data_IF_752408807341
#
_entry.id   IF_752408807341
#
_cell.length_a   1.000
_cell.length_b   1.000
_cell.length_c   1.000
_cell.angle_alpha   90.00
_cell.angle_beta   90.00
_cell.angle_gamma   90.00
#
_symmetry.space_group_name_H-M   'P 1'
#
loop_
_entity.id
_entity.type
_entity.pdbx_description
1 polymer ?
#
# COMPACT_ATOMS: atom_id res chain seq x y z
N UNK A 1 -10.43 -0.73 56.01
CA UNK A 1 -9.03 -0.53 55.02
C UNK A 1 -9.70 1.16 54.05
N UNK A 2 -8.82 1.75 53.64
CA UNK A 2 -9.48 2.75 52.88
C UNK A 2 -9.90 2.34 51.54
N UNK A 3 -10.34 3.17 50.78
CA UNK A 3 -10.80 2.56 49.33
C UNK A 3 -9.37 1.76 48.49
N UNK A 4 -8.22 2.84 48.59
CA UNK A 4 -6.82 2.54 48.11
C UNK A 4 -6.56 1.39 48.51
N UNK A 5 -6.30 1.09 49.58
CA UNK A 5 -5.86 -0.51 50.77
C UNK A 5 -7.02 -1.39 49.95
N UNK A 6 -8.38 -1.40 50.32
CA UNK A 6 -9.40 -1.73 49.38
C UNK A 6 -8.93 -2.63 48.09
N UNK A 7 -9.00 -1.47 47.03
CA UNK A 7 -8.05 -2.05 45.79
C UNK A 7 -7.25 -2.87 45.44
N UNK A 8 -5.78 -2.45 46.22
CA UNK A 8 -4.76 -3.09 46.24
C UNK A 8 -5.08 -4.66 46.90
N UNK A 9 -5.54 -4.92 48.29
CA UNK A 9 -5.83 -6.28 48.47
C UNK A 9 -6.79 -6.86 47.72
N UNK A 10 -7.90 -6.34 47.03
CA UNK A 10 -8.58 -7.41 46.16
C UNK A 10 -8.13 -7.90 45.09
N UNK A 11 -6.50 -6.87 44.28
CA UNK A 11 -5.76 -7.18 42.97
C UNK A 11 -5.22 -8.91 43.43
N UNK A 12 -4.72 -8.76 44.64
CA UNK A 12 -3.60 -10.25 45.06
C UNK A 12 -4.81 -11.26 45.56
N UNK A 13 -5.36 -10.98 46.03
CA UNK A 13 -6.74 -12.04 47.02
C UNK A 13 -7.56 -12.62 45.30
N UNK A 14 -6.87 -13.18 44.83
CA UNK A 14 -6.97 -13.92 43.37
C UNK A 14 -7.62 -15.13 42.89
N UNK A 15 -7.74 -15.94 44.17
CA UNK A 15 -8.30 -17.15 44.45
C UNK A 15 -9.21 -17.61 45.45
N UNK A 16 -10.37 -18.32 45.56
CA UNK A 16 -11.38 -18.59 47.31
C UNK A 16 -9.80 -20.07 47.79
N UNK A 17 -10.42 -19.83 49.11
CA UNK A 17 -9.28 -20.58 50.01
C UNK A 17 -8.23 -19.61 50.52
N UNK A 18 -7.15 -20.80 50.64
CA UNK A 18 -5.97 -19.60 51.85
C UNK A 18 -4.89 -19.72 51.03
N UNK A 19 -4.54 -20.10 49.71
CA UNK A 19 -3.50 -20.12 48.56
C UNK A 19 -4.05 -19.22 47.44
N UNK A 20 -3.21 -18.24 47.17
CA UNK A 20 -3.62 -17.59 45.62
C UNK A 20 -3.14 -18.73 44.44
N UNK A 21 -3.77 -18.30 43.23
CA UNK A 21 -3.33 -18.48 41.70
C UNK A 21 -1.88 -18.90 41.59
N UNK A 22 -0.67 -18.44 42.69
CA UNK A 22 0.71 -18.67 42.43
C UNK A 22 0.77 -19.59 43.86
N UNK A 23 0.28 -20.43 44.01
CA UNK A 23 0.09 -21.43 45.63
C UNK A 23 0.63 -20.80 46.91
N UNK A 24 0.87 -19.77 46.78
CA UNK A 24 1.05 -18.79 47.65
C UNK A 24 -0.22 -18.50 49.35
N UNK A 25 0.61 -18.88 50.27
CA UNK A 25 -0.38 -18.78 50.91
C UNK A 25 -1.05 -17.25 51.13
N UNK A 26 -2.05 -16.50 51.71
CA UNK A 26 -2.64 -15.74 52.19
C UNK A 26 -2.07 -15.31 53.40
N UNK A 27 -1.71 -14.38 54.07
CA UNK A 27 -0.78 -13.69 55.21
C UNK A 27 -1.40 -12.59 55.29
N UNK A 28 -1.99 -12.01 57.05
CA UNK A 28 -2.00 -11.06 57.11
C UNK A 28 -0.91 -10.41 58.51
N UNK A 29 0.31 -9.95 57.74
CA UNK A 29 0.90 -9.32 58.54
C UNK A 29 1.04 -8.39 59.33
N UNK A 30 1.43 -7.99 60.61
CA UNK A 30 1.55 -6.98 61.52
C UNK A 30 2.66 -6.59 61.61
N UNK A 31 3.18 -5.41 61.23
CA UNK A 31 4.35 -4.54 61.38
C UNK A 31 4.51 -4.32 62.83
N UNK A 32 5.76 -4.28 63.62
CA UNK A 32 6.06 -3.58 64.84
C UNK A 32 5.46 -2.22 65.29
N UNK A 33 5.34 -1.53 65.82
CA UNK A 33 4.21 -1.11 67.09
C UNK A 33 2.94 -1.00 66.10
N UNK A 34 2.24 -1.84 66.16
CA UNK A 34 0.84 -1.78 65.45
C UNK A 34 -0.02 -1.76 66.71
N UNK A 35 0.25 -2.13 67.78
CA UNK A 35 -0.21 -2.17 68.59
C UNK A 35 -0.15 -1.30 69.95
N UNK A 36 -0.44 0.07 69.84
CA UNK A 36 -0.23 1.66 70.47
C UNK A 36 -0.06 1.16 72.04
N UNK A 37 -0.36 0.62 72.31
CA UNK A 37 -0.69 0.12 73.98
C UNK A 37 0.21 -0.50 74.30
N UNK A 38 1.42 -1.19 73.58
CA UNK A 38 2.61 -2.24 74.11
C UNK A 38 3.40 -0.55 73.48
N UNK A 39 4.51 -0.63 74.38
CA UNK A 39 5.26 0.43 74.51
C UNK A 39 6.68 -0.03 74.58
N UNK A 40 6.99 -1.04 74.69
CA UNK A 40 8.30 -1.72 74.81
C UNK A 40 8.17 -3.05 74.40
N UNK A 41 9.38 -3.57 73.16
CA UNK A 41 9.65 -5.06 72.68
C UNK A 41 8.85 -4.83 71.24
N UNK A 42 8.79 -5.89 70.84
CA UNK A 42 8.73 -5.94 68.89
C UNK A 42 7.26 -6.64 69.21
N UNK A 43 6.47 -6.10 68.80
CA UNK A 43 5.15 -6.43 68.14
C UNK A 43 5.09 -6.46 66.81
N UNK A 44 5.78 -7.10 65.93
CA UNK A 44 5.45 -7.53 65.00
C UNK A 44 5.36 -9.25 64.68
N UNK A 45 4.34 -9.91 64.03
CA UNK A 45 3.83 -10.68 63.67
C UNK A 45 3.21 -10.82 62.43
N UNK A 46 4.43 -12.18 61.41
CA UNK A 46 4.16 -11.44 59.97
C UNK A 46 3.87 -12.80 59.19
N UNK A 47 3.94 -13.85 60.26
CA UNK A 47 3.87 -15.32 59.43
C UNK A 47 2.84 -15.75 60.95
N UNK A 48 2.03 -16.63 60.20
CA UNK A 48 0.64 -17.69 60.63
C UNK A 48 -0.54 -17.26 61.03
N UNK A 49 -0.72 -16.08 60.02
CA UNK A 49 -1.98 -15.04 60.11
C UNK A 49 -2.35 -15.43 59.02
N UNK A 50 -2.99 -17.11 58.42
CA UNK A 50 -3.59 -17.57 57.25
C UNK A 50 -4.61 -16.43 57.18
N UNK A 51 -4.96 -15.92 56.07
CA UNK A 51 -5.93 -15.24 55.59
C UNK A 51 -7.04 -16.42 54.53
N UNK A 52 -8.23 -16.78 54.99
CA UNK A 52 -9.17 -17.41 53.64
C UNK A 52 -10.19 -16.43 53.22
N UNK A 53 -9.87 -16.60 52.17
CA UNK A 53 -10.66 -15.42 50.97
C UNK A 53 -12.31 -16.55 50.30
N UNK A 54 -13.03 -15.88 50.04
CA UNK A 54 -14.22 -16.71 49.70
C UNK A 54 -15.04 -15.39 48.88
N UNK A 55 -15.38 -15.82 47.71
CA UNK A 55 -16.26 -15.20 46.82
C UNK A 55 -15.43 -13.70 45.74
N UNK A 56 -14.05 -14.58 45.49
CA UNK A 56 -13.18 -14.36 44.77
C UNK A 56 -14.39 -13.72 42.83
N UNK A 57 -14.40 -12.85 42.82
CA UNK A 57 -15.36 -12.18 41.64
C UNK A 57 -14.64 -12.66 40.51
N UNK A 58 -15.29 -13.00 38.95
CA UNK A 58 -14.81 -13.08 38.07
C UNK A 58 -14.57 -11.91 37.34
N UNK A 59 -13.05 -12.03 36.39
CA UNK A 59 -12.86 -10.97 35.83
C UNK A 59 -14.10 -10.65 34.60
N UNK A 60 -14.15 -9.46 34.46
CA UNK A 60 -14.86 -9.24 32.93
C UNK A 60 -14.55 -8.05 32.05
N UNK A 61 -14.79 -7.64 31.05
CA UNK A 61 -14.45 -6.75 29.97
C UNK A 61 -15.57 -6.19 30.05
N UNK A 62 -15.56 -4.91 30.02
CA UNK A 62 -16.86 -3.80 29.90
C UNK A 62 -16.41 -2.96 28.29
N UNK A 63 -15.37 -3.16 28.05
CA UNK A 63 -15.25 -1.61 26.66
C UNK A 63 -13.60 -1.80 26.65
N UNK A 64 -13.41 -1.44 25.53
CA UNK A 64 -11.89 -1.81 24.74
C UNK A 64 -11.76 0.02 24.02
N UNK A 65 -11.11 0.32 24.38
CA UNK A 65 -10.16 1.46 23.03
C UNK A 65 -9.28 1.05 22.83
N UNK A 66 -8.85 1.57 21.18
CA UNK A 66 -7.88 0.83 20.41
C UNK A 66 -7.22 2.52 19.99
N UNK A 67 -6.08 3.11 19.65
CA UNK A 67 -5.15 3.54 18.65
C UNK A 67 -4.54 3.00 17.66
N UNK A 68 -5.07 2.94 16.82
CA UNK A 68 -4.93 3.10 15.22
C UNK A 68 -3.38 3.22 15.00
N UNK A 69 -2.85 4.24 15.42
CA UNK A 69 -1.43 4.64 14.93
C UNK A 69 -0.86 4.46 16.10
N UNK A 70 -0.73 4.09 17.53
CA UNK A 70 0.39 3.99 18.10
C UNK A 70 0.30 2.40 18.38
N UNK A 71 -0.79 1.41 18.28
CA UNK A 71 -0.97 0.26 18.73
C UNK A 71 -1.88 -0.28 19.72
N UNK A 72 -1.81 1.27 20.65
CA UNK A 72 -2.39 1.00 21.96
C UNK A 72 -3.69 0.10 22.28
N UNK A 73 -3.98 -0.70 22.63
CA UNK A 73 -4.78 -1.73 22.83
C UNK A 73 -5.22 -1.47 25.00
N UNK A 74 -6.17 -0.37 25.17
CA UNK A 74 -6.65 0.16 26.38
C UNK A 74 -7.89 -0.74 26.90
N UNK A 75 -7.95 -1.99 27.62
CA UNK A 75 -9.15 -2.82 28.16
C UNK A 75 -9.64 -1.88 29.53
N UNK A 76 -11.04 -1.58 29.51
CA UNK A 76 -11.48 -1.48 31.03
C UNK A 76 -12.37 -2.97 31.05
N UNK A 77 -12.71 -3.06 32.66
CA UNK A 77 -13.35 -3.99 33.21
C UNK A 77 -13.68 -4.04 34.42
N UNK A 78 -13.93 -5.18 34.95
CA UNK A 78 -14.26 -5.60 36.79
C UNK A 78 -13.07 -6.59 37.16
N UNK A 79 -12.66 -6.66 38.41
CA UNK A 79 -12.37 -7.75 38.94
C UNK A 79 -11.53 -8.17 38.28
N UNK A 80 -10.29 -7.77 37.91
CA UNK A 80 -8.71 -8.24 36.98
C UNK A 80 -7.74 -8.21 38.37
N UNK A 81 -7.26 -9.24 37.81
CA UNK A 81 -6.53 -9.81 39.51
C UNK A 81 -5.08 -9.79 38.43
N UNK A 82 -4.53 -9.61 39.70
CA UNK A 82 -2.88 -10.10 39.95
C UNK A 82 -2.43 -11.17 39.42
N UNK A 83 -1.21 -11.73 39.17
CA UNK A 83 -0.43 -12.81 39.30
C UNK A 83 0.78 -12.67 39.49
N UNK A 84 1.76 -13.31 41.00
CA UNK A 84 3.08 -12.85 40.97
C UNK A 84 3.90 -13.27 40.05
N UNK A 85 4.58 -12.28 39.91
CA UNK A 85 5.33 -12.01 38.34
C UNK A 85 5.65 -10.73 37.58
N UNK A 86 5.91 -10.77 36.87
CA UNK A 86 5.72 -9.50 36.06
C UNK A 86 5.31 -9.85 34.32
N UNK A 87 4.72 -9.05 33.95
CA UNK A 87 4.22 -9.52 32.43
C UNK A 87 3.37 -10.47 32.50
N UNK A 88 2.53 -10.82 33.24
CA UNK A 88 2.03 -12.32 33.22
C UNK A 88 1.09 -12.12 33.45
N UNK A 89 0.04 -10.97 34.13
CA UNK A 89 -1.36 -10.70 34.46
C UNK A 89 -2.72 -10.76 33.37
N UNK A 90 -2.16 -10.73 32.20
CA UNK A 90 -2.75 -10.60 30.85
C UNK A 90 -1.92 -11.27 29.90
N UNK A 91 -3.02 -12.09 29.24
CA UNK A 91 -2.69 -13.31 28.36
C UNK A 91 -2.53 -12.47 26.89
N UNK A 92 -1.65 -11.91 25.97
CA UNK A 92 -2.42 -11.40 24.99
C UNK A 92 -2.80 -11.77 23.79
N UNK A 93 -2.31 -13.44 23.75
CA UNK A 93 -2.39 -14.01 22.32
C UNK A 93 -3.99 -14.55 22.98
N UNK A 94 -4.60 -14.43 23.89
CA UNK A 94 -5.98 -14.90 23.88
C UNK A 94 -6.96 -13.71 23.42
N UNK A 95 -6.69 -12.95 23.18
CA UNK A 95 -7.21 -11.87 22.38
C UNK A 95 -7.92 -11.43 20.91
N UNK A 96 -9.00 -11.52 20.38
CA UNK A 96 -9.61 -11.73 19.07
C UNK A 96 -10.12 -10.30 18.51
N UNK A 97 -9.83 -9.42 17.69
CA UNK A 97 -10.30 -8.67 17.39
C UNK A 97 -11.11 -8.93 16.22
N UNK A 98 -12.60 -7.88 16.48
CA UNK A 98 -13.71 -8.14 14.68
C UNK A 98 -13.79 -6.83 14.71
N UNK A 99 -13.95 -6.66 13.24
CA UNK A 99 -14.10 -5.69 12.38
C UNK A 99 -14.80 -5.90 11.12
N UNK A 100 -13.97 -5.04 10.41
CA UNK A 100 -14.62 -4.85 8.74
C UNK A 100 -15.29 -6.32 8.28
N UNK A 101 -16.44 -6.03 7.65
CA UNK A 101 -16.86 -7.27 7.07
C UNK A 101 -17.09 -8.53 8.12
N UNK A 102 -16.61 -8.47 9.56
CA UNK A 102 -16.81 -9.47 10.37
C UNK A 102 -15.61 -10.20 10.24
N UNK A 103 -14.36 -9.98 9.58
CA UNK A 103 -13.24 -10.46 9.64
C UNK A 103 -12.77 -10.60 11.46
N UNK A 104 -12.28 -11.09 11.42
CA UNK A 104 -11.51 -11.85 13.07
C UNK A 104 -9.72 -11.72 12.69
N UNK A 105 -8.87 -11.09 13.76
CA UNK A 105 -7.63 -11.67 14.07
C UNK A 105 -7.65 -11.67 15.67
N UNK A 106 -6.65 -13.14 15.81
CA UNK A 106 -6.59 -13.16 16.94
C UNK A 106 -4.41 -12.86 17.50
N UNK A 107 -4.50 -11.91 18.29
CA UNK A 107 -3.42 -11.47 18.69
C UNK A 107 -2.36 -12.97 18.37
N UNK A 108 -1.08 -12.95 17.89
CA UNK A 108 -0.10 -13.73 18.10
C UNK A 108 1.15 -13.58 18.59
N UNK A 109 1.74 -12.38 19.04
CA UNK A 109 3.35 -11.98 19.56
C UNK A 109 2.79 -10.89 20.04
N UNK A 110 1.78 -10.33 20.36
CA UNK A 110 2.14 -9.16 21.40
C UNK A 110 2.49 -9.81 22.66
N UNK A 111 3.22 -8.79 22.95
CA UNK A 111 3.39 -9.46 24.73
C UNK A 111 2.09 -9.29 25.98
N UNK A 112 2.00 -10.39 26.77
CA UNK A 112 2.03 -10.32 28.08
C UNK A 112 2.06 -9.08 28.85
N UNK A 113 1.13 -8.51 29.74
CA UNK A 113 1.48 -7.39 30.57
C UNK A 113 0.34 -7.43 31.94
N UNK A 114 0.96 -6.67 32.80
CA UNK A 114 0.62 -6.89 34.24
C UNK A 114 -0.71 -5.31 34.17
N UNK A 115 -1.82 -6.08 35.35
CA UNK A 115 -2.91 -5.05 35.43
C UNK A 115 -2.55 -3.67 35.82
N UNK A 116 -2.96 -2.56 35.37
CA UNK A 116 -2.57 -1.56 36.01
C UNK A 116 -3.93 -1.07 37.30
N UNK A 117 -4.37 -1.65 37.53
CA UNK A 117 -5.68 -1.61 38.39
C UNK A 117 -6.92 -3.41 38.12
N UNK A 118 -7.57 -3.04 39.20
CA UNK A 118 -8.77 -3.89 39.54
C UNK A 118 -9.69 -3.86 37.98
N UNK A 119 -9.66 -3.09 37.09
CA UNK A 119 -10.60 -2.01 36.11
C UNK A 119 -9.80 -2.13 34.94
N UNK A 120 -8.66 -1.89 34.60
CA UNK A 120 -8.21 -1.80 33.49
C UNK A 120 -6.60 -1.99 33.52
N UNK A 121 -6.43 -2.37 31.91
CA UNK A 121 -4.80 -2.61 31.51
C UNK A 121 -4.49 -2.54 29.73
N UNK A 122 -3.05 -2.32 29.66
CA UNK A 122 -3.30 -1.64 28.50
C UNK A 122 -1.99 -2.65 27.95
N UNK A 123 -2.58 -3.31 26.36
CA UNK A 123 -1.50 -4.42 25.85
C UNK A 123 -1.00 -3.17 24.84
N UNK A 124 -0.05 -3.09 24.17
CA UNK A 124 0.94 -2.59 23.41
C UNK A 124 1.12 -3.39 21.79
N UNK A 125 0.13 -3.07 21.02
CA UNK A 125 0.57 -4.11 19.96
C UNK A 125 1.89 -4.36 19.28
N UNK A 126 2.69 -5.60 19.01
CA UNK A 126 3.82 -5.72 18.02
C UNK A 126 3.33 -5.08 16.55
N UNK A 127 4.05 -4.79 16.58
CA UNK A 127 4.34 -4.47 14.47
C UNK A 127 3.48 -5.58 13.62
N UNK A 128 3.14 -6.53 13.83
CA UNK A 128 2.83 -7.37 13.39
C UNK A 128 1.07 -7.73 13.48
N UNK A 129 1.15 -7.63 14.60
CA UNK A 129 -0.23 -7.67 15.49
C UNK A 129 -1.18 -6.16 14.73
N UNK A 130 -0.26 -5.43 15.09
CA UNK A 130 -1.04 -4.04 14.97
C UNK A 130 -1.31 -3.91 13.35
N UNK A 131 -0.45 -4.48 12.32
CA UNK A 131 -0.46 -4.19 11.13
C UNK A 131 -1.64 -5.19 10.76
N UNK A 132 -2.17 -5.85 11.15
CA UNK A 132 -3.46 -7.09 10.71
C UNK A 132 -4.50 -6.03 11.51
N UNK A 133 -4.37 -5.98 12.79
CA UNK A 133 -5.46 -5.08 13.31
C UNK A 133 -6.14 -3.93 12.51
N UNK A 134 -5.00 -3.43 12.17
CA UNK A 134 -5.05 -1.73 11.35
C UNK A 134 -6.16 -2.17 10.27
N UNK A 135 -5.91 -3.39 9.46
CA UNK A 135 -6.90 -3.65 7.92
C UNK A 135 -8.41 -3.59 8.25
N UNK A 136 -8.74 -4.67 9.42
CA UNK A 136 -9.70 -4.66 9.82
C UNK A 136 -10.56 -3.62 10.98
N UNK A 137 -9.84 -2.31 11.55
CA UNK A 137 -10.17 -1.43 12.09
C UNK A 137 -9.55 -0.64 11.32
N UNK A 138 -11.02 0.20 10.00
CA UNK A 138 -10.67 0.62 9.02
C UNK A 138 -11.48 1.99 9.12
N UNK A 139 -12.07 2.49 10.56
CA UNK A 139 -12.98 3.67 10.56
C UNK A 139 -12.83 4.16 12.22
N UNK A 140 -12.61 5.19 12.45
CA UNK A 140 -12.84 5.61 13.79
C UNK A 140 -13.93 5.83 14.47
N UNK A 141 -14.02 5.29 15.84
CA UNK A 141 -15.59 4.75 16.58
C UNK A 141 -15.88 3.39 16.41
N UNK A 142 -16.96 3.44 16.90
CA UNK A 142 -17.09 1.85 17.19
C UNK A 142 -17.92 0.84 16.13
N UNK A 143 -17.83 1.22 14.80
CA UNK A 143 -18.06 0.74 13.79
C UNK A 143 -17.23 0.99 12.39
N UNK A 144 -16.84 -0.31 11.79
CA UNK A 144 -16.04 -0.44 10.50
C UNK A 144 -16.80 0.66 9.55
N UNK A 145 -16.39 0.28 8.29
CA UNK A 145 -16.80 1.26 7.06
C UNK A 145 -18.16 0.66 6.63
N UNK A 146 -17.72 -1.01 6.73
CA UNK A 146 -19.27 -1.75 6.45
C UNK A 146 -20.29 -1.90 7.10
N UNK A 147 -20.20 -0.98 8.64
CA UNK A 147 -21.13 -1.19 9.43
C UNK A 147 -21.16 -2.21 11.35
N UNK A 148 -19.77 -2.86 10.47
CA UNK A 148 -19.75 -3.80 11.68
C UNK A 148 -18.85 -3.19 12.73
N UNK A 149 -19.70 -3.74 14.15
CA UNK A 149 -19.33 -3.46 15.39
C UNK A 149 -18.26 -3.84 15.58
N UNK A 150 -17.28 -3.03 15.88
CA UNK A 150 -15.59 -3.80 16.28
C UNK A 150 -15.92 -4.26 18.10
N UNK A 151 -15.33 -5.76 18.00
CA UNK A 151 -15.34 -6.54 19.61
C UNK A 151 -14.22 -7.09 19.44
N UNK A 152 -13.71 -6.73 20.65
CA UNK A 152 -12.94 -7.54 21.51
C UNK A 152 -12.93 -8.89 22.33
N UNK A 153 -13.06 -10.19 21.49
CA UNK A 153 -13.33 -11.31 22.15
C UNK A 153 -12.03 -11.73 23.15
N UNK A 154 -12.23 -12.26 24.70
CA UNK A 154 -11.21 -12.88 25.23
C UNK A 154 -11.25 -14.50 25.47
N UNK A 155 -10.74 -15.24 25.24
CA UNK A 155 -10.39 -16.76 25.22
C UNK A 155 -10.32 -17.29 26.35
N UNK A 156 -10.62 -18.65 26.91
CA UNK A 156 -10.55 -19.07 28.68
C UNK A 156 -8.81 -18.57 28.77
N UNK A 157 -8.63 -18.13 29.94
CA UNK A 157 -7.11 -17.99 30.67
C UNK A 157 -6.51 -16.86 30.25
N UNK A 158 -7.32 -15.63 29.46
CA UNK A 158 -6.80 -14.33 29.14
C UNK A 158 -6.45 -13.40 30.29
N UNK A 159 -7.12 -13.28 31.44
CA UNK A 159 -6.33 -13.11 32.82
C UNK A 159 -5.98 -13.86 33.39
N UNK A 160 -4.96 -14.08 33.47
CA UNK A 160 -4.26 -15.23 34.19
C UNK A 160 -3.97 -15.09 35.78
N UNK A 161 -3.92 -14.29 36.44
CA UNK A 161 -4.27 -14.13 37.47
C UNK A 161 -5.19 -14.61 38.40
N UNK A 162 -6.43 -15.05 37.42
CA UNK A 162 -7.78 -15.88 37.69
C UNK A 162 -7.56 -17.19 38.30
N UNK A 163 -8.47 -17.54 38.95
CA UNK A 163 -8.45 -18.92 39.16
C UNK A 163 -8.71 -20.14 37.95
N UNK A 164 -7.87 -20.91 37.67
CA UNK A 164 -7.82 -21.26 36.60
C UNK A 164 -8.86 -22.24 36.53
N UNK A 165 -9.27 -22.70 37.83
CA UNK A 165 -10.72 -23.76 37.58
C UNK A 165 -11.67 -22.86 37.43
N UNK A 166 -11.67 -21.60 37.08
CA UNK A 166 -13.15 -20.51 36.78
C UNK A 166 -13.02 -20.38 35.47
N UNK A 167 -14.12 -20.54 34.71
CA UNK A 167 -14.40 -20.09 33.02
C UNK A 167 -14.49 -18.56 33.32
N UNK A 168 -13.66 -18.22 32.73
CA UNK A 168 -13.14 -16.35 32.76
C UNK A 168 -13.84 -15.74 30.90
N UNK A 169 -13.72 -16.91 30.07
CA UNK A 169 -14.76 -16.45 28.55
C UNK A 169 -15.43 -15.51 28.51
N UNK A 170 -14.96 -14.29 27.66
CA UNK A 170 -15.53 -13.09 27.26
C UNK A 170 -15.64 -12.72 25.97
N UNK A 171 -16.66 -13.53 25.19
CA UNK A 171 -16.49 -13.54 23.67
C UNK A 171 -16.82 -12.07 23.21
N UNK A 172 -18.07 -11.74 24.00
CA UNK A 172 -19.21 -10.71 23.28
C UNK A 172 -19.30 -9.52 24.11
N UNK A 173 -19.87 -8.09 23.85
CA UNK A 173 -20.15 -7.19 24.32
C UNK A 173 -19.43 -6.13 24.75
N UNK A 174 -17.78 -6.69 24.36
CA UNK A 174 -16.76 -5.78 24.43
C UNK A 174 -16.81 -4.88 23.51
N UNK A 175 -17.31 -3.78 23.55
CA UNK A 175 -16.87 -2.72 21.95
C UNK A 175 -16.03 -2.15 22.25
N UNK A 176 -15.15 -2.19 21.09
CA UNK A 176 -13.72 -1.49 20.67
C UNK A 176 -14.32 0.19 19.82
N UNK A 177 -13.56 0.82 20.72
CA UNK A 177 -13.69 2.55 20.06
C UNK A 177 -12.47 2.39 19.80
N UNK A 178 -12.07 2.61 18.28
CA UNK A 178 -10.90 2.70 17.24
C UNK A 178 -10.86 4.66 17.33
N UNK A 179 -9.43 4.94 17.10
CA UNK A 179 -9.43 6.29 17.37
C UNK A 179 -7.96 5.68 16.29
N UNK A 180 -7.52 7.13 15.87
CA UNK A 180 -6.28 7.66 14.96
C UNK A 180 -6.38 6.40 13.83
N UNK A 181 -7.07 6.57 13.00
CA UNK A 181 -6.81 5.82 11.88
C UNK A 181 -6.69 6.70 11.01
N UNK A 182 -4.97 6.45 10.33
CA UNK A 182 -4.64 6.90 9.45
C UNK A 182 -4.94 7.25 8.19
N UNK A 183 -5.13 8.53 7.79
CA UNK A 183 -5.85 8.59 6.37
C UNK A 183 -4.39 7.90 5.02
N UNK A 184 -5.01 7.31 4.12
CA UNK A 184 -3.39 6.21 3.30
C UNK A 184 -2.99 7.44 2.27
N UNK A 185 -2.00 7.00 2.08
CA UNK A 185 -1.44 7.68 1.26
C UNK A 185 -0.34 6.77 0.38
N UNK A 186 0.31 7.39 -0.58
CA UNK A 186 1.10 6.58 -1.72
C UNK A 186 2.30 7.04 -1.32
N UNK A 187 3.69 6.11 -1.28
CA UNK A 187 5.04 6.82 -1.03
C UNK A 187 5.73 6.76 -2.98
N UNK A 188 5.40 5.35 -3.37
CA UNK A 188 5.76 4.97 -4.76
C UNK A 188 5.01 4.51 -5.68
N UNK A 189 5.41 4.38 -6.77
CA UNK A 189 4.86 3.02 -7.92
C UNK A 189 5.72 2.67 -8.55
N UNK A 190 5.90 1.75 -9.44
CA UNK A 190 6.51 0.87 -10.20
C UNK A 190 5.28 0.63 -11.84
N UNK A 191 5.82 1.01 -12.83
CA UNK A 191 5.17 0.77 -14.10
C UNK A 191 5.64 -0.17 -15.14
N UNK A 192 5.80 -1.52 -15.13
CA UNK A 192 5.67 -2.26 -16.39
C UNK A 192 5.28 -1.80 -17.56
N UNK A 193 5.55 -1.46 -18.87
CA UNK A 193 5.32 -1.15 -19.92
C UNK A 193 4.65 -1.98 -20.81
N UNK A 194 5.54 -3.59 -20.73
CA UNK A 194 5.21 -4.48 -21.44
C UNK A 194 4.27 -5.12 -20.80
N UNK A 195 3.81 -5.12 -19.47
CA UNK A 195 3.09 -6.22 -19.32
C UNK A 195 1.48 -5.37 -18.72
N UNK A 196 1.64 -3.74 -18.81
CA UNK A 196 0.59 -2.71 -18.42
C UNK A 196 0.34 -3.01 -16.28
N UNK A 197 1.47 -3.79 -15.95
CA UNK A 197 1.18 -4.18 -14.29
C UNK A 197 2.00 -2.65 -13.60
N UNK A 198 0.85 -2.00 -12.94
CA UNK A 198 1.17 -0.95 -12.02
C UNK A 198 1.17 -1.41 -10.25
N UNK A 199 2.88 -2.17 -10.14
CA UNK A 199 2.19 -2.16 -8.74
C UNK A 199 2.70 -1.00 -7.52
N UNK A 200 1.77 -0.54 -6.47
CA UNK A 200 1.57 0.70 -5.94
C UNK A 200 1.90 -0.08 -4.83
N UNK A 201 3.02 1.01 -3.98
CA UNK A 201 3.71 1.31 -2.35
C UNK A 201 3.16 2.05 -1.66
N UNK A 202 2.90 2.17 -0.45
CA UNK A 202 2.01 3.18 0.50
C UNK A 202 2.12 3.09 1.88
N UNK A 203 1.11 3.45 2.78
CA UNK A 203 0.99 3.38 4.00
C UNK A 203 -0.76 3.40 4.64
N UNK A 204 -1.16 2.58 4.82
CA UNK A 204 -2.50 3.23 6.26
C UNK A 204 -3.59 2.59 4.82
N UNK A 205 -3.27 1.41 3.92
CA UNK A 205 -3.83 0.73 2.90
C UNK A 205 -5.20 0.18 3.52
N UNK A 206 -6.28 0.61 3.74
CA UNK A 206 -7.62 -0.35 4.17
C UNK A 206 -8.07 -1.63 3.43
N UNK A 207 -8.71 -2.18 4.19
CA UNK A 207 -9.78 -2.83 3.06
C UNK A 207 -11.16 -2.66 3.64
N UNK A 208 -11.89 -2.98 1.88
CA UNK A 208 -13.29 -2.80 2.85
C UNK A 208 -14.19 -4.42 2.01
N UNK A 209 -15.20 -4.99 3.11
CA UNK A 209 -16.05 -5.83 2.72
C UNK A 209 -16.40 -6.09 1.58
N UNK A 210 -16.02 -7.14 0.43
CA UNK A 210 -16.12 -7.47 -0.47
C UNK A 210 -15.57 -7.98 -1.71
N UNK A 211 -15.13 -7.87 -2.88
CA UNK A 211 -13.92 -8.51 -3.65
C UNK A 211 -13.56 -7.17 -4.59
N UNK A 212 -12.64 -6.78 -4.84
CA UNK A 212 -12.00 -5.81 -6.47
C UNK A 212 -12.66 -4.98 -5.96
N UNK A 213 -12.61 -4.30 -4.55
CA UNK A 213 -13.43 -3.01 -4.35
C UNK A 213 -12.70 -2.07 -2.72
N UNK A 214 -11.54 -2.74 -2.86
CA UNK A 214 -10.94 -1.56 -2.15
C UNK A 214 -10.18 -0.42 -2.73
N UNK A 215 -9.25 -0.41 -3.49
CA UNK A 215 -9.25 0.72 -4.71
C UNK A 215 -9.94 1.00 -5.79
N UNK A 216 -10.02 1.86 -6.07
CA UNK A 216 -10.68 2.73 -7.62
C UNK A 216 -9.79 2.84 -8.83
N UNK A 217 -9.68 1.69 -9.48
CA UNK A 217 -8.76 2.01 -10.60
C UNK A 217 -8.56 3.62 -11.05
N UNK A 218 -10.03 3.74 -11.68
CA UNK A 218 -10.36 4.44 -12.07
C UNK A 218 -10.11 6.56 -11.62
N UNK A 219 -9.68 6.54 -10.39
CA UNK A 219 -9.17 7.88 -9.32
C UNK A 219 -7.86 7.96 -9.58
N UNK A 220 -7.47 7.30 -10.76
CA UNK A 220 -5.44 7.28 -10.84
C UNK A 220 -5.66 7.92 -11.87
N UNK A 221 -4.32 8.81 -11.99
CA UNK A 221 -3.97 9.67 -13.09
C UNK A 221 -2.83 10.17 -13.23
N UNK A 222 -1.65 9.02 -14.32
CA UNK A 222 -0.23 9.18 -14.66
C UNK A 222 0.01 10.83 -15.33
N UNK A 223 0.62 11.27 -14.85
CA UNK A 223 1.76 12.57 -15.29
C UNK A 223 3.02 11.83 -16.23
N UNK A 224 3.11 12.18 -17.30
CA UNK A 224 4.05 11.44 -18.16
C UNK A 224 5.02 12.93 -19.04
N UNK A 225 5.06 12.29 -20.39
CA UNK A 225 6.29 12.93 -21.39
C UNK A 225 5.66 14.88 -21.26
N UNK A 226 6.26 15.52 -21.23
CA UNK A 226 5.64 17.07 -21.53
C UNK A 226 5.04 17.40 -19.87
N UNK A 227 4.49 16.81 -19.92
CA UNK A 227 3.37 16.81 -18.67
C UNK A 227 1.94 16.43 -19.04
N UNK A 228 2.12 15.56 -20.15
CA UNK A 228 0.99 15.23 -20.31
C UNK A 228 0.03 14.35 -19.30
N UNK A 229 -1.10 14.20 -19.01
CA UNK A 229 -1.45 13.15 -17.58
C UNK A 229 -2.68 12.40 -18.55
N UNK A 230 -2.81 11.20 -18.29
CA UNK A 230 -4.22 10.50 -18.34
C UNK A 230 -4.76 9.35 -17.00
N UNK A 231 -5.82 9.90 -16.92
CA UNK A 231 -6.81 9.25 -16.17
C UNK A 231 -6.63 7.89 -16.62
N UNK A 232 -6.99 6.78 -15.75
CA UNK A 232 -7.54 5.26 -16.34
C UNK A 232 -8.94 5.48 -16.09
N UNK A 233 -9.36 4.78 -17.35
CA UNK A 233 -10.76 4.91 -17.66
C UNK A 233 -11.30 3.49 -17.69
N UNK A 234 -10.71 2.33 -18.11
CA UNK A 234 -11.86 1.11 -18.11
C UNK A 234 -10.51 -0.08 -17.72
N UNK A 235 -9.42 0.22 -16.70
CA UNK A 235 -8.75 -0.49 -15.64
C UNK A 235 -9.74 -0.87 -14.25
N UNK A 236 -9.83 -2.37 -14.16
CA UNK A 236 -10.72 -3.20 -12.97
C UNK A 236 -10.34 -2.48 -11.73
N UNK A 237 -11.37 -2.43 -10.55
CA UNK A 237 -11.25 -2.30 -9.18
C UNK A 237 -10.50 -3.24 -8.84
N UNK A 238 -9.59 -2.86 -7.58
CA UNK A 238 -8.42 -4.50 -7.12
C UNK A 238 -9.03 -4.25 -5.77
N UNK A 239 -8.08 -5.31 -5.09
CA UNK A 239 -7.76 -5.35 -3.69
C UNK A 239 -6.58 -4.69 -3.53
N UNK A 240 -6.95 -4.44 -2.02
CA UNK A 240 -4.79 -4.83 -1.50
C UNK A 240 -4.18 -5.87 -1.39
N UNK A 241 -3.29 -6.11 -1.37
CA UNK A 241 -2.29 -7.21 -1.01
C UNK A 241 -2.15 -6.88 0.69
N UNK A 242 -1.40 -5.65 0.74
CA UNK A 242 -1.56 -5.82 2.65
C UNK A 242 -2.06 -3.98 2.39
N UNK A 243 -1.97 -3.68 4.14
CA UNK A 243 -1.50 -1.71 4.27
C UNK A 243 -0.94 -1.02 3.97
N UNK A 244 0.25 -1.75 2.92
CA UNK A 244 1.25 -1.18 2.29
C UNK A 244 0.89 -1.25 0.98
N UNK A 245 0.06 -2.06 -0.09
CA UNK A 245 0.51 -2.60 -1.28
C UNK A 245 -0.52 -3.24 -1.97
N UNK A 246 -0.55 -2.50 -3.24
CA UNK A 246 -1.89 -2.98 -4.01
C UNK A 246 -1.48 -3.65 -5.57
N UNK A 247 -1.41 -3.76 -6.41
CA UNK A 247 -1.51 -3.62 -7.98
C UNK A 247 -2.69 -3.78 -8.54
N UNK A 248 -2.25 -2.66 -10.05
CA UNK A 248 -3.49 -2.89 -10.95
C UNK A 248 -2.79 -3.46 -12.47
N UNK A 249 -3.80 -4.30 -12.95
CA UNK A 249 -3.56 -5.07 -14.13
C UNK A 249 -4.08 -3.53 -15.37
N UNK A 250 -3.42 -2.66 -16.13
CA UNK A 250 -3.97 -1.87 -16.48
C UNK A 250 -4.61 -2.86 -18.12
N UNK A 251 -5.96 -1.84 -17.87
CA UNK A 251 -6.62 -2.43 -19.59
C UNK A 251 -5.74 -2.34 -20.68
N UNK A 252 -6.13 -3.15 -21.74
CA UNK A 252 -5.18 -2.96 -23.40
C UNK A 252 -5.39 -1.30 -23.16
N UNK A 253 -6.41 -0.11 -23.51
CA UNK A 253 -6.96 0.84 -24.21
C UNK A 253 -6.34 1.85 -22.84
N UNK A 254 -6.22 1.82 -21.25
CA UNK A 254 -5.06 2.55 -20.55
C UNK A 254 -4.13 2.12 -20.53
N UNK A 255 -3.34 1.13 -20.79
CA UNK A 255 -1.95 0.45 -21.21
C UNK A 255 -1.44 1.53 -22.39
N UNK A 256 -2.27 1.45 -23.07
CA UNK A 256 -2.10 2.02 -24.64
C UNK A 256 -1.70 3.42 -24.35
N UNK A 257 -2.92 4.21 -23.90
CA UNK A 257 -2.93 5.34 -23.77
C UNK A 257 -1.39 5.54 -22.76
N UNK A 258 -0.83 5.11 -21.40
CA UNK A 258 0.06 5.42 -20.32
C UNK A 258 1.11 5.11 -20.83
N UNK A 259 1.46 3.87 -22.10
CA UNK A 259 2.59 3.91 -22.75
C UNK A 259 2.97 5.07 -23.65
N UNK A 260 2.07 5.78 -24.25
CA UNK A 260 2.34 7.20 -24.88
C UNK A 260 3.10 8.16 -24.03
N UNK A 261 2.58 8.14 -23.05
CA UNK A 261 3.18 9.39 -22.44
C UNK A 261 4.77 9.07 -21.09
N UNK A 262 4.32 7.55 -20.99
CA UNK A 262 5.79 6.78 -20.35
C UNK A 262 6.97 6.24 -21.15
N UNK A 263 7.64 7.20 -22.13
CA UNK A 263 8.38 6.83 -22.78
C UNK A 263 9.65 6.50 -22.80
N UNK A 264 10.21 6.78 -21.38
CA UNK A 264 11.44 6.33 -20.85
C UNK A 264 11.54 5.47 -19.84
N UNK A 265 12.37 4.51 -19.66
CA UNK A 265 12.52 3.54 -18.30
C UNK A 265 13.42 4.71 -17.31
N UNK A 266 13.26 4.61 -15.83
CA UNK A 266 13.29 5.29 -14.73
C UNK A 266 12.08 5.99 -14.45
N UNK A 267 12.82 7.11 -13.82
CA UNK A 267 11.57 8.12 -13.01
C UNK A 267 11.38 9.22 -14.14
N UNK A 268 11.84 9.78 -14.64
CA UNK A 268 11.48 10.57 -15.86
C UNK A 268 11.59 10.67 -17.09
N UNK A 269 10.74 11.28 -17.95
CA UNK A 269 10.80 11.12 -19.80
C UNK A 269 11.41 11.46 -20.33
N UNK A 270 11.74 11.66 -21.36
CA UNK A 270 12.74 12.16 -22.13
C UNK A 270 13.04 13.70 -22.21
N UNK A 271 12.17 14.12 -21.94
CA UNK A 271 11.86 15.54 -21.81
C UNK A 271 12.51 15.98 -20.20
N UNK A 272 12.89 15.29 -19.55
CA UNK A 272 13.01 15.43 -18.34
C UNK A 272 11.88 15.78 -17.31
N UNK A 273 10.71 15.39 -17.44
CA UNK A 273 9.42 15.49 -16.90
C UNK A 273 9.60 14.37 -15.77
N UNK A 274 9.32 14.26 -14.52
CA UNK A 274 8.87 13.28 -13.71
C UNK A 274 7.76 12.75 -13.95
N UNK A 275 7.84 11.24 -13.89
CA UNK A 275 6.54 10.41 -14.00
C UNK A 275 6.19 10.82 -12.37
N UNK A 276 4.76 10.59 -12.30
CA UNK A 276 3.86 11.07 -10.90
C UNK A 276 2.42 10.38 -11.40
N UNK A 277 2.15 9.77 -10.09
CA UNK A 277 0.37 9.54 -10.20
C UNK A 277 -0.38 9.71 -8.96
N UNK A 278 -1.19 10.22 -9.31
CA UNK A 278 -2.02 11.22 -8.63
C UNK A 278 -3.14 10.42 -8.71
N UNK A 279 -3.80 10.22 -7.24
CA UNK A 279 -4.60 9.43 -6.97
C UNK A 279 -5.70 10.25 -6.53
N UNK A 280 -6.86 10.41 -6.89
CA UNK A 280 -8.38 11.50 -6.59
C UNK A 280 -9.06 10.90 -5.32
N UNK A 281 -9.69 12.15 -4.91
CA UNK A 281 -10.35 11.44 -3.43
C UNK A 281 -11.03 10.38 -3.62
N UNK A 282 -11.27 9.56 -3.02
CA UNK A 282 -12.70 8.01 -3.02
C UNK A 282 -11.52 6.86 -3.26
N UNK A 283 -10.07 7.03 -3.74
CA UNK A 283 -9.49 6.30 -4.42
C UNK A 283 -9.41 5.01 -3.38
N UNK A 284 -9.22 4.88 -2.02
CA UNK A 284 -9.17 4.01 -1.16
C UNK A 284 -10.42 3.67 -0.48
N UNK A 285 -11.27 3.08 -1.07
CA UNK A 285 -12.89 3.07 -0.86
C UNK A 285 -12.84 1.98 1.11
N UNK A 286 -11.92 1.93 1.61
CA UNK A 286 -11.66 1.26 2.78
C UNK A 286 -11.37 2.35 3.78
N UNK A 287 -11.15 3.16 3.64
CA UNK A 287 -11.04 4.31 4.36
C UNK A 287 -12.76 4.60 4.58
N UNK A 288 -12.52 5.89 5.88
CA UNK A 288 -14.19 6.58 5.93
C UNK A 288 -14.50 7.59 5.16
N UNK A 289 -15.04 7.42 4.73
CA UNK A 289 -15.77 8.56 3.53
C UNK A 289 -15.94 9.61 4.44
N UNK A 290 -15.54 10.10 5.66
CA UNK A 290 -15.59 11.38 5.99
C UNK A 290 -13.65 12.26 6.39
N UNK A 291 -13.15 10.77 5.57
CA UNK A 291 -11.69 11.19 5.95
C UNK A 291 -11.48 11.74 4.42
N UNK A 292 -10.21 12.94 3.94
CA UNK A 292 -9.98 13.51 2.65
C UNK A 292 -8.53 12.41 2.38
N UNK A 293 -8.73 11.46 1.60
CA UNK A 293 -7.61 10.69 1.05
C UNK A 293 -7.24 11.14 0.09
N UNK A 294 -7.54 11.90 -1.17
CA UNK A 294 -6.64 12.48 -2.19
C UNK A 294 -5.26 12.85 -1.86
N UNK A 295 -4.41 11.96 -2.73
CA UNK A 295 -3.24 11.99 -2.80
C UNK A 295 -2.57 11.90 -4.49
N UNK A 296 -2.24 13.47 -4.73
CA UNK A 296 -2.32 14.35 -5.71
C UNK A 296 -1.14 14.34 -6.11
N UNK A 297 0.08 13.96 -5.42
CA UNK A 297 1.92 14.91 -5.64
C UNK A 297 2.83 14.15 -4.80
N UNK A 298 3.88 13.84 -5.09
CA UNK A 298 4.95 13.00 -4.85
C UNK A 298 5.15 11.50 -5.03
N UNK A 299 4.35 10.78 -5.75
CA UNK A 299 3.88 9.68 -5.86
C UNK A 299 4.83 9.16 -7.03
N UNK A 300 6.22 9.24 -7.30
CA UNK A 300 6.66 8.46 -8.39
C UNK A 300 6.71 7.40 -8.57
N UNK A 301 6.17 7.52 -9.99
CA UNK A 301 6.68 6.45 -10.86
C UNK A 301 7.47 6.10 -11.67
N UNK A 302 8.43 4.37 -10.86
CA UNK A 302 9.60 4.28 -11.82
C UNK A 302 8.88 2.99 -13.00
N UNK A 303 9.05 3.59 -14.15
CA UNK A 303 9.11 2.90 -15.94
C UNK A 303 9.77 1.95 -16.05
N UNK A 304 9.35 0.72 -16.35
CA UNK A 304 10.44 -0.36 -17.04
C UNK A 304 9.66 -0.87 -18.39
N UNK A 305 10.74 -1.36 -18.89
CA UNK A 305 10.35 -2.11 -19.90
C UNK A 305 9.61 -1.66 -21.23
N UNK A 306 9.84 -0.32 -21.59
CA UNK A 306 9.08 0.87 -22.84
C UNK A 306 9.97 -0.39 -23.46
N UNK A 307 8.97 -0.91 -24.77
CA UNK A 307 9.55 -0.98 -26.14
C UNK A 307 10.27 0.03 -27.19
N UNK A 308 10.94 -0.78 -27.68
CA UNK A 308 12.40 0.21 -28.39
C UNK A 308 11.03 0.33 -29.98
N UNK A 309 11.15 1.54 -30.45
CA UNK A 309 10.61 1.97 -31.41
C UNK A 309 11.00 0.92 -32.68
N UNK A 310 10.03 0.39 -33.66
CA UNK A 310 10.69 -0.67 -34.64
C UNK A 310 9.98 -0.05 -36.07
N UNK A 311 10.79 -0.07 -37.00
CA UNK A 311 10.16 -0.19 -38.54
C UNK A 311 10.09 -1.42 -38.92
N UNK A 312 8.43 -1.18 -39.43
CA UNK A 312 7.77 -2.51 -40.36
C UNK A 312 7.90 -2.70 -42.04
N UNK A 313 7.95 -1.63 -42.31
CA UNK A 313 7.55 -1.67 -43.82
C UNK A 313 7.53 0.10 -44.22
N UNK A 314 8.10 0.78 -45.08
CA UNK A 314 8.51 1.83 -45.53
C UNK A 314 7.29 1.94 -46.85
N UNK A 315 6.78 3.17 -47.88
CA UNK A 315 5.77 3.25 -48.71
C UNK A 315 6.44 4.83 -49.21
N UNK A 316 7.22 5.02 -50.11
CA UNK A 316 7.61 5.74 -50.93
C UNK A 316 6.34 6.56 -51.83
N UNK A 317 6.04 7.69 -52.18
CA UNK A 317 5.38 8.23 -53.17
C UNK A 317 5.78 9.18 -54.30
N UNK A 318 6.47 8.78 -55.33
CA UNK A 318 7.33 9.44 -55.82
C UNK A 318 7.02 11.09 -56.43
N UNK A 319 5.13 11.07 -56.75
CA UNK A 319 4.89 11.88 -57.33
C UNK A 319 4.22 13.14 -56.10
N UNK A 320 4.22 12.82 -54.73
CA UNK A 320 4.17 13.49 -53.89
C UNK A 320 5.48 13.70 -52.71
N UNK A 321 6.49 12.84 -53.49
CA UNK A 321 7.59 13.13 -51.84
C UNK A 321 6.88 12.38 -50.66
N UNK A 322 6.04 11.98 -50.41
CA UNK A 322 5.63 11.16 -49.13
C UNK A 322 6.44 10.07 -48.76
N UNK A 323 7.28 9.92 -48.11
CA UNK A 323 7.49 8.75 -47.01
C UNK A 323 6.45 8.43 -45.95
N UNK A 324 5.72 7.34 -46.02
CA UNK A 324 4.91 7.13 -44.63
C UNK A 324 5.47 5.70 -44.44
N UNK A 325 5.80 5.48 -42.77
CA UNK A 325 6.35 4.73 -42.52
C UNK A 325 5.58 3.93 -41.43
N UNK A 326 5.47 2.86 -41.45
CA UNK A 326 4.94 2.04 -40.59
C UNK A 326 5.66 0.75 -39.34
N UNK A 327 5.13 0.73 -38.51
CA UNK A 327 6.28 0.52 -37.27
C UNK A 327 5.21 -0.27 -36.00
N UNK A 328 5.81 -0.08 -35.06
CA UNK A 328 5.79 -0.27 -33.06
C UNK A 328 6.37 0.41 -32.32
N UNK A 329 5.38 1.05 -31.06
CA UNK A 329 5.71 1.40 -30.24
C UNK A 329 6.57 3.14 -30.40
N UNK A 330 6.04 3.31 -31.64
CA UNK A 330 6.33 5.37 -32.34
C UNK A 330 6.28 5.91 -30.69
N UNK A 331 7.20 6.97 -29.75
CA UNK A 331 6.54 7.54 -29.18
C UNK A 331 6.80 9.07 -29.19
N UNK A 332 6.34 10.02 -28.68
CA UNK A 332 6.28 11.25 -28.67
C UNK A 332 6.85 11.87 -28.21
N UNK A 333 7.47 13.06 -28.35
CA UNK A 333 8.30 14.04 -27.55
C UNK A 333 7.78 15.64 -27.58
N UNK A 334 7.43 16.09 -26.00
CA UNK A 334 7.14 16.71 -25.55
C UNK A 334 8.29 18.02 -26.85
N UNK A 335 7.12 18.63 -27.47
CA UNK A 335 7.83 19.63 -28.38
C UNK A 335 6.82 19.45 -29.77
N UNK A 336 6.98 20.72 -30.83
CA UNK A 336 6.93 19.85 -31.74
C UNK A 336 7.56 19.61 -33.30
N UNK A 337 6.88 19.03 -34.06
CA UNK A 337 8.23 18.88 -35.57
C UNK A 337 9.44 18.18 -34.63
N UNK A 338 9.49 17.22 -33.28
CA UNK A 338 10.47 16.42 -32.63
C UNK A 338 10.44 15.22 -32.73
N UNK A 339 9.36 14.56 -33.15
CA UNK A 339 8.94 12.71 -32.75
C UNK A 339 9.98 12.26 -33.59
N UNK A 340 10.14 12.63 -34.57
CA UNK A 340 10.87 12.22 -35.83
C UNK A 340 12.26 12.47 -36.50
N UNK A 341 13.32 12.41 -36.02
CA UNK A 341 14.50 12.58 -36.91
C UNK A 341 14.94 12.82 -38.68
N UNK A 342 14.10 13.37 -39.56
CA UNK A 342 14.45 13.06 -40.60
C UNK A 342 15.78 12.59 -41.40
N UNK A 343 16.98 13.60 -40.96
CA UNK A 343 17.85 13.32 -41.04
C UNK A 343 18.89 11.61 -40.87
N UNK A 344 17.86 11.42 -40.22
CA UNK A 344 18.17 10.23 -39.57
C UNK A 344 18.22 8.76 -40.74
N UNK A 345 17.45 9.24 -41.74
CA UNK A 345 16.86 8.37 -42.95
C UNK A 345 17.83 8.12 -43.62
N UNK A 346 18.26 7.31 -44.34
CA UNK A 346 18.82 6.64 -45.77
C UNK A 346 18.30 5.84 -46.57
N UNK A 347 18.45 6.03 -47.17
CA UNK A 347 17.76 5.08 -48.71
C UNK A 347 18.68 4.38 -49.76
N UNK A 348 18.32 3.48 -49.71
CA UNK A 348 19.18 2.55 -50.65
C UNK A 348 18.82 2.06 -52.36
N UNK A 349 19.05 2.86 -53.39
CA UNK A 349 18.57 2.51 -54.75
C UNK A 349 19.33 1.56 -55.96
N UNK A 350 19.16 2.45 -56.71
CA UNK A 350 19.89 2.04 -58.07
C UNK A 350 21.65 1.58 -58.05
N UNK A 351 22.09 0.60 -58.68
CA UNK A 351 23.42 0.69 -57.96
C UNK A 351 23.94 0.61 -56.71
N UNK A 352 22.99 0.22 -55.55
CA UNK A 352 23.32 0.13 -54.83
C UNK A 352 23.87 1.41 -53.90
N UNK A 353 23.85 3.02 -54.26
CA UNK A 353 23.95 3.95 -54.12
C UNK A 353 22.80 4.49 -53.04
N UNK A 354 23.85 5.29 -51.70
CA UNK A 354 22.85 6.01 -50.79
C UNK A 354 22.64 6.91 -50.56
N UNK A 355 21.45 7.28 -50.44
CA UNK A 355 21.04 9.13 -50.03
C UNK A 355 20.49 9.23 -49.08
N UNK A 356 21.28 9.94 -47.66
CA UNK A 356 20.63 10.19 -46.56
C UNK A 356 20.19 11.33 -46.54
N UNK A 357 18.59 11.27 -46.12
CA UNK A 357 18.17 12.81 -46.26
C UNK A 357 18.33 13.85 -45.29
N UNK A 358 18.74 15.39 -45.77
CA UNK A 358 19.43 16.33 -45.23
C UNK A 358 18.42 17.39 -44.84
N UNK A 359 19.14 18.14 -43.92
CA UNK A 359 17.95 19.13 -43.09
C UNK A 359 16.91 19.82 -44.28
N UNK A 360 17.01 19.52 -45.23
CA UNK A 360 16.22 20.25 -46.61
C UNK A 360 14.68 19.46 -46.49
N UNK A 361 14.77 18.43 -45.55
CA UNK A 361 13.38 17.72 -44.96
C UNK A 361 13.10 17.95 -43.53
N UNK A 362 12.13 18.11 -43.15
CA UNK A 362 11.33 18.47 -41.36
C UNK A 362 11.68 17.81 -40.92
N UNK A 363 11.76 17.66 -39.75
CA UNK A 363 11.26 16.87 -38.40
C UNK A 363 9.98 16.64 -38.42
N UNK A 364 9.52 15.36 -37.76
CA UNK A 364 8.01 15.43 -38.17
C UNK A 364 7.16 14.79 -36.82
N UNK A 365 5.66 15.15 -36.60
CA UNK A 365 5.17 14.56 -35.30
C UNK A 365 4.43 13.63 -35.54
N UNK A 366 4.77 12.32 -34.87
CA UNK A 366 3.63 11.57 -34.72
C UNK A 366 2.19 11.63 -34.17
N UNK A 367 1.30 11.19 -35.07
CA UNK A 367 -0.20 11.14 -34.32
C UNK A 367 -0.99 9.26 -34.09
N UNK A 368 0.35 8.78 -34.07
CA UNK A 368 -0.10 7.00 -33.69
C UNK A 368 0.94 6.71 -33.63
N UNK A 369 1.40 6.01 -32.63
CA UNK A 369 2.32 4.94 -31.96
C UNK A 369 2.96 3.45 -33.33
N UNK A 370 2.16 3.59 -34.41
CA UNK A 370 2.30 2.88 -35.73
C UNK A 370 2.92 3.31 -36.88
N UNK A 371 2.69 4.60 -37.35
CA UNK A 371 2.72 5.41 -38.45
C UNK A 371 3.30 7.02 -38.53
N UNK A 372 3.70 7.13 -39.15
CA UNK A 372 3.99 8.62 -39.07
C UNK A 372 4.45 8.49 -40.68
N UNK A 373 4.21 10.09 -41.52
CA UNK A 373 4.61 10.63 -42.78
C UNK A 373 5.90 11.92 -43.30
N UNK A 374 6.26 11.38 -43.84
CA UNK A 374 7.51 12.58 -43.86
C UNK A 374 7.39 12.85 -44.98
N UNK A 375 6.79 14.53 -45.53
CA UNK A 375 7.07 14.74 -46.72
C UNK A 375 8.50 15.09 -47.27
N UNK A 376 9.55 14.58 -47.76
CA UNK A 376 10.71 14.91 -48.44
C UNK A 376 10.44 16.19 -48.93
N UNK A 377 11.62 17.05 -48.18
CA UNK A 377 11.57 18.53 -49.09
C UNK A 377 12.68 18.34 -50.74
N UNK A 378 12.44 19.28 -51.89
CA UNK A 378 12.38 19.45 -52.90
C UNK A 378 13.76 18.68 -53.49
N UNK A 379 15.11 19.10 -53.22
CA UNK A 379 16.15 18.50 -53.05
C UNK A 379 16.63 17.33 -52.50
N UNK A 380 15.82 16.44 -51.36
CA UNK A 380 16.09 15.25 -51.05
C UNK A 380 15.29 14.61 -51.93
N UNK A 381 13.90 14.85 -51.73
CA UNK A 381 12.48 14.07 -53.00
C UNK A 381 13.46 13.87 -54.62
N UNK A 382 14.28 14.76 -55.14
CA UNK A 382 14.93 15.05 -56.33
C UNK A 382 16.23 13.69 -56.21
N UNK A 383 16.64 13.66 -55.00
CA UNK A 383 17.82 12.69 -55.37
C UNK A 383 17.46 11.16 -54.79
N UNK A 384 16.19 11.37 -53.98
CA UNK A 384 15.68 10.00 -53.77
C UNK A 384 14.80 9.41 -55.09
N UNK A 385 14.51 10.11 -56.18
CA UNK A 385 13.60 9.83 -56.98
C UNK A 385 14.99 9.38 -57.95
N UNK A 386 15.97 9.89 -57.59
CA UNK A 386 17.13 9.02 -58.89
C UNK A 386 17.15 7.89 -58.22
N UNK A 387 17.63 7.34 -57.31
CA UNK A 387 17.64 6.42 -56.58
C UNK A 387 16.47 5.04 -57.05
N UNK A 388 15.17 5.55 -56.69
CA UNK A 388 14.20 4.91 -56.53
C UNK A 388 13.78 4.73 -57.76
N UNK A 389 14.24 4.67 -58.82
CA UNK A 389 13.96 4.77 -60.18
C UNK A 389 12.51 4.19 -61.03
N UNK A 390 12.06 2.88 -60.16
CA UNK A 390 10.79 2.22 -60.47
C UNK A 390 10.45 1.72 -59.54
N UNK A 391 8.53 1.71 -60.11
CA UNK A 391 7.86 1.30 -59.17
C UNK A 391 8.44 -0.28 -58.51
N UNK A 392 7.84 -0.68 -57.52
CA UNK A 392 7.94 -1.79 -56.99
C UNK A 392 9.23 -2.00 -55.55
N UNK A 393 9.61 -2.93 -55.25
CA UNK A 393 10.62 -2.92 -54.16
C UNK A 393 12.30 -2.98 -54.66
N UNK A 394 12.60 -2.79 -56.38
CA UNK A 394 13.69 -3.18 -56.59
C UNK A 394 13.78 -2.15 -57.59
N UNK A 395 14.87 -1.77 -58.18
CA UNK A 395 15.62 -0.87 -59.46
C UNK A 395 15.69 -1.28 -60.89
N UNK A 396 15.88 -0.89 -61.61
CA UNK A 396 15.57 -1.41 -63.22
C UNK A 396 17.20 -2.44 -63.13
N UNK A 397 18.11 -2.40 -62.50
CA UNK A 397 19.06 -2.98 -62.23
C UNK A 397 19.21 -4.33 -61.61
N UNK A 398 17.72 -4.48 -61.11
CA UNK A 398 17.73 -5.61 -59.80
C UNK A 398 17.84 -5.15 -58.30
N UNK A 399 18.79 -4.33 -58.06
CA UNK A 399 19.20 -3.51 -56.57
C UNK A 399 17.38 -3.56 -56.01
N UNK A 400 17.96 -3.89 -55.07
CA UNK A 400 16.63 -3.81 -53.68
C UNK A 400 16.89 -2.34 -53.17
N UNK A 401 14.99 -2.20 -52.57
CA UNK A 401 15.45 -0.81 -52.25
C UNK A 401 15.01 -1.08 -50.81
N UNK A 402 16.02 -0.30 -50.19
CA UNK A 402 16.36 -0.45 -48.68
C UNK A 402 16.33 0.94 -48.48
N UNK A 403 15.02 1.46 -46.50
CA UNK A 403 15.60 2.34 -45.84
C UNK A 403 16.20 1.95 -44.55
N UNK A 404 17.10 2.35 -44.48
CA UNK A 404 17.86 2.64 -43.17
C UNK A 404 17.28 3.57 -42.24
N UNK A 405 17.31 3.44 -40.82
CA UNK A 405 17.07 4.66 -39.98
C UNK A 405 18.43 4.01 -38.74
N UNK A 406 18.98 5.31 -38.40
CA UNK A 406 20.17 5.52 -37.93
C UNK A 406 19.92 5.64 -36.54
N UNK A 407 20.61 5.12 -35.46
CA UNK A 407 20.21 5.36 -33.93
C UNK A 407 19.51 6.91 -33.54
N UNK A 408 18.63 6.92 -33.05
CA UNK A 408 18.02 8.36 -32.17
C UNK A 408 16.69 8.54 -33.50
N UNK A 409 16.58 8.06 -34.40
CA UNK A 409 15.96 8.17 -35.62
C UNK A 409 13.96 9.12 -34.99
N UNK A 410 13.81 7.78 -33.89
CA UNK A 410 12.90 8.39 -32.90
C UNK A 410 13.36 9.19 -31.58
N UNK A 411 13.48 10.33 -31.67
CA UNK A 411 13.80 10.90 -30.42
C UNK A 411 12.93 10.90 -29.64
N UNK A 412 11.42 10.80 -29.54
CA UNK A 412 10.27 10.44 -28.64
C UNK A 412 10.11 9.62 -27.54
N UNK A 413 11.47 8.35 -28.03
CA UNK A 413 12.39 7.38 -27.29
C UNK A 413 13.25 7.21 -26.59
N UNK A 414 13.61 6.52 -25.36
CA UNK A 414 15.04 6.85 -24.71
C UNK A 414 16.37 6.62 -25.85
N UNK A 415 16.91 7.19 -26.01
CA UNK A 415 18.33 7.51 -26.53
C UNK A 415 19.08 6.10 -26.33
N UNK A 416 19.36 6.03 -25.02
CA UNK A 416 19.82 4.34 -24.75
C UNK A 416 19.37 2.92 -25.29
N UNK A 417 18.25 3.37 -26.18
CA UNK A 417 17.40 2.13 -26.75
C UNK A 417 17.33 1.85 -28.35
N UNK A 418 17.85 3.43 -28.60
CA UNK A 418 16.98 2.93 -30.29
C UNK A 418 18.26 4.10 -31.16
#
# INVERSE_FOLDING_TARGET
>A
LSATDQAAVNLILNKDGAVSTDVSTYNLAAADDWNTHVTDGDTADNTGNGVTVSNVAVPTITAASYDANSGALTVTGTDFLSRSGATNDIVATAFTFTGEGGATYTLTDSADVEVTSGTTFTLMLSATDKAAVNQITNKNGTSSTSGTTYNLAAAENWAAGADADVNITDTTGNGITVSNVPAPTITSATYDASTGTLAVTGNGFLSLAGATNDIVASKFTFTGEGGETYTLTDSANVEITSGTAFTITLSATDKAAVNQITNKNGTASTSGTTYNLAAAEDWAVGADAAVTVADTTGNSVTVSNVAVPTITAASYDANSGALTVTGTDFLSRSGATNDIVATAFTFTGEGGATYTLTNNTANVEITSGTSFTITLGDTDKAAVDALLNRNGTSAYDATTYNLAAADDWAAGADAAVN
#
